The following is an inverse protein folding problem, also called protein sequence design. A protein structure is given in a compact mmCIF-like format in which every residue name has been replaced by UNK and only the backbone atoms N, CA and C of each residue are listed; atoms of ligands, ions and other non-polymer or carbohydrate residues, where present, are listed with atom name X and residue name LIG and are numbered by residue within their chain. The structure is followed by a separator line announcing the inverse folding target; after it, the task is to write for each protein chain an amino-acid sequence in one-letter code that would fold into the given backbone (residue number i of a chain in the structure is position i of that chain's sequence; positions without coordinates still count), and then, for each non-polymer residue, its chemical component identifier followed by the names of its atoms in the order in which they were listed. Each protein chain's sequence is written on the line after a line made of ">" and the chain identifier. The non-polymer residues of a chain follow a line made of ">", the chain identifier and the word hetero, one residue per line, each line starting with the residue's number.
data_IF_049329966093
#
_entry.id   IF_049329966093
#
_cell.length_a   1.000
_cell.length_b   1.000
_cell.length_c   1.000
_cell.angle_alpha   90.00
_cell.angle_beta   90.00
_cell.angle_gamma   90.00
#
_symmetry.space_group_name_H-M   'P 1'
#
loop_
_entity.id
_entity.type
_entity.pdbx_description
1 polymer ?
#
# COMPACT_ATOMS: atom_id res chain seq x y z
N UNK A 1 -35.01 64.16 -17.05
CA UNK A 1 -34.89 62.31 -16.88
C UNK A 1 -34.17 62.31 -17.73
N UNK A 2 -32.48 61.86 -16.75
CA UNK A 2 -31.23 60.88 -17.09
C UNK A 2 -31.42 60.21 -15.39
N UNK A 3 -31.38 58.69 -15.46
CA UNK A 3 -31.24 58.35 -13.98
C UNK A 3 -29.98 57.75 -14.53
N UNK A 4 -28.90 58.16 -13.59
CA UNK A 4 -27.30 57.24 -13.00
C UNK A 4 -27.42 56.02 -12.18
N UNK A 5 -27.08 55.24 -12.91
CA UNK A 5 -27.18 53.48 -12.27
C UNK A 5 -26.02 53.96 -11.64
N UNK A 6 -25.61 53.90 -10.09
CA UNK A 6 -24.57 53.53 -9.34
C UNK A 6 -24.28 52.14 -9.18
N UNK A 7 -23.36 51.51 -9.75
CA UNK A 7 -23.54 50.16 -9.58
C UNK A 7 -22.49 50.15 -8.19
N UNK A 8 -23.01 49.46 -6.93
CA UNK A 8 -22.05 49.05 -6.17
C UNK A 8 -21.33 47.80 -6.84
N UNK A 9 -19.98 47.95 -6.62
CA UNK A 9 -18.96 46.91 -6.87
C UNK A 9 -18.89 46.39 -5.46
N UNK A 10 -19.49 44.99 -4.91
CA UNK A 10 -19.39 44.65 -4.02
C UNK A 10 -17.70 43.62 -4.04
N UNK A 11 -17.02 44.97 -3.23
CA UNK A 11 -16.03 44.07 -2.80
C UNK A 11 -16.26 42.16 -2.35
N UNK A 12 -15.75 41.47 -2.92
CA UNK A 12 -15.58 40.17 -2.54
C UNK A 12 -14.85 40.18 -1.23
N UNK A 13 -14.92 39.90 -0.27
CA UNK A 13 -13.71 39.72 0.98
C UNK A 13 -12.79 38.25 0.29
N UNK A 14 -11.90 38.92 0.33
CA UNK A 14 -10.58 37.89 0.11
C UNK A 14 -10.80 36.73 0.98
N UNK A 15 -11.08 35.86 1.22
CA UNK A 15 -10.86 34.22 1.71
C UNK A 15 -9.16 33.74 2.55
N UNK A 16 -9.62 34.61 3.94
CA UNK A 16 -8.11 34.10 4.56
C UNK A 16 -7.06 33.18 4.03
N UNK A 17 -6.09 33.28 3.33
CA UNK A 17 -5.33 32.30 2.63
C UNK A 17 -5.05 31.76 3.92
N UNK A 18 -5.31 30.25 3.80
CA UNK A 18 -4.55 29.16 4.80
C UNK A 18 -3.06 29.29 4.12
N UNK A 19 -2.34 29.78 5.26
CA UNK A 19 -1.42 29.84 5.08
C UNK A 19 -0.26 28.75 5.11
N UNK A 20 0.13 27.93 3.65
CA UNK A 20 0.96 26.79 3.83
C UNK A 20 1.61 26.90 4.56
N UNK A 21 1.22 25.43 5.30
CA UNK A 21 1.96 24.80 6.13
C UNK A 21 3.59 24.78 6.03
N UNK A 22 4.42 25.30 6.55
CA UNK A 22 5.66 25.60 6.84
C UNK A 22 6.58 23.90 5.58
N UNK A 23 6.36 24.57 4.75
CA UNK A 23 7.30 23.40 3.56
C UNK A 23 8.95 23.04 4.21
N UNK A 24 8.73 21.84 5.34
CA UNK A 24 9.96 21.69 5.86
C UNK A 24 11.23 21.18 4.52
N UNK A 25 12.16 22.98 4.25
CA UNK A 25 13.02 22.35 3.59
C UNK A 25 14.06 22.07 3.97
N UNK A 26 14.74 20.49 3.13
CA UNK A 26 15.81 19.70 3.86
C UNK A 26 17.42 20.94 3.37
N UNK A 27 17.91 21.22 5.19
CA UNK A 27 19.07 22.23 4.29
C UNK A 27 20.18 21.30 4.57
N UNK A 28 20.86 21.24 3.90
CA UNK A 28 22.41 20.42 3.91
C UNK A 28 23.24 21.91 4.45
N UNK A 29 23.63 21.53 6.01
CA UNK A 29 24.22 22.55 6.40
C UNK A 29 26.00 21.92 6.92
N UNK A 30 26.00 20.31 6.84
CA UNK A 30 27.76 20.56 6.78
C UNK A 30 28.45 20.93 5.39
N UNK A 31 30.04 21.17 5.84
CA UNK A 31 30.78 21.46 4.69
C UNK A 31 31.73 20.13 4.92
N UNK A 32 31.77 19.49 4.19
CA UNK A 32 33.49 18.75 3.88
C UNK A 32 34.63 19.41 3.69
N UNK A 33 35.61 19.40 4.81
CA UNK A 33 36.55 20.25 4.76
C UNK A 33 37.24 19.64 3.74
N UNK A 34 38.59 20.34 2.71
CA UNK A 34 39.24 20.05 2.26
C UNK A 34 41.03 20.45 2.79
N UNK A 35 41.80 20.32 2.11
CA UNK A 35 43.62 20.59 1.75
C UNK A 35 42.98 21.59 1.28
N UNK A 36 43.27 23.23 1.67
CA UNK A 36 43.49 24.63 0.48
C UNK A 36 44.63 24.22 -0.61
N UNK A 37 45.17 23.46 -0.28
CA UNK A 37 46.70 23.19 -1.16
C UNK A 37 46.44 21.51 -2.13
N UNK A 38 45.25 20.96 -2.06
CA UNK A 38 44.38 19.88 -2.43
C UNK A 38 44.14 20.13 -3.73
N UNK A 39 44.29 18.69 -4.84
CA UNK A 39 44.06 18.88 -6.03
C UNK A 39 42.32 19.00 -6.22
N UNK A 40 41.99 19.73 -7.38
CA UNK A 40 40.83 19.56 -8.18
C UNK A 40 40.23 17.95 -8.29
N UNK A 41 39.08 18.25 -7.47
CA UNK A 41 37.93 16.96 -7.79
C UNK A 41 37.97 16.75 -9.09
N UNK A 42 37.94 15.26 -9.48
CA UNK A 42 37.32 14.34 -10.88
C UNK A 42 36.67 13.83 -10.15
N UNK A 43 36.49 12.84 -11.40
CA UNK A 43 35.23 12.09 -11.00
C UNK A 43 35.28 11.39 -10.12
N UNK A 44 34.66 11.02 -9.32
CA UNK A 44 34.66 10.41 -7.88
C UNK A 44 34.48 9.09 -7.70
N UNK A 45 35.09 8.09 -7.03
CA UNK A 45 34.79 6.87 -7.04
C UNK A 45 33.23 6.59 -6.39
N UNK A 46 33.00 5.12 -6.84
CA UNK A 46 31.95 4.91 -6.49
C UNK A 46 31.82 4.77 -4.96
N UNK A 47 30.57 5.87 -4.10
CA UNK A 47 30.25 5.77 -2.52
C UNK A 47 29.42 4.37 -2.56
N UNK A 48 29.07 4.08 -1.11
CA UNK A 48 27.59 3.21 -0.91
C UNK A 48 26.49 4.27 -2.05
N UNK A 49 25.60 3.29 -2.70
CA UNK A 49 24.77 3.12 -3.79
C UNK A 49 23.40 3.20 -3.40
N UNK A 50 22.41 3.88 -3.18
CA UNK A 50 21.12 3.46 -3.14
C UNK A 50 20.36 2.12 -4.16
N UNK A 51 19.72 0.99 -3.68
CA UNK A 51 19.01 -0.15 -4.10
C UNK A 51 18.66 0.17 -5.91
N UNK A 52 18.53 1.31 -6.27
CA UNK A 52 18.42 1.91 -7.72
C UNK A 52 19.55 2.39 -8.05
N UNK A 53 20.63 2.01 -8.08
CA UNK A 53 21.32 2.35 -8.38
C UNK A 53 22.04 3.95 -8.55
N UNK A 54 21.19 4.82 -7.68
CA UNK A 54 21.69 6.14 -7.30
C UNK A 54 23.05 6.46 -6.78
N UNK A 55 24.20 7.71 -7.53
CA UNK A 55 25.56 7.44 -7.19
C UNK A 55 25.24 8.38 -5.60
N UNK A 56 24.05 8.74 -4.87
CA UNK A 56 24.46 9.82 -3.82
C UNK A 56 23.46 8.97 -3.31
N UNK A 57 24.24 8.30 -2.17
CA UNK A 57 23.03 7.71 -1.19
C UNK A 57 23.41 8.09 0.06
N UNK A 58 22.71 8.00 1.45
CA UNK A 58 23.48 8.64 3.01
C UNK A 58 22.07 8.08 4.25
N UNK A 59 22.76 7.23 5.25
CA UNK A 59 21.72 6.96 5.97
C UNK A 59 21.13 7.89 6.13
N UNK A 60 21.55 9.06 6.60
CA UNK A 60 20.57 10.10 7.27
C UNK A 60 20.79 11.82 6.48
N UNK A 61 20.48 12.55 6.39
CA UNK A 61 20.49 14.18 6.06
C UNK A 61 21.45 14.22 6.32
N UNK A 62 22.16 13.91 7.30
CA UNK A 62 23.73 14.31 8.12
C UNK A 62 25.14 13.65 7.07
N UNK A 63 24.73 12.88 6.32
CA UNK A 63 25.82 12.06 5.78
C UNK A 63 25.95 12.83 4.28
N UNK A 64 25.36 14.03 4.09
CA UNK A 64 25.22 14.63 2.68
C UNK A 64 26.13 16.27 3.44
N UNK A 65 27.29 16.66 2.31
CA UNK A 65 27.76 17.58 2.54
C UNK A 65 28.30 18.55 1.44
N UNK A 66 28.25 19.36 1.80
CA UNK A 66 28.77 21.05 0.81
C UNK A 66 30.49 20.31 0.27
N UNK A 67 30.69 20.32 -0.66
CA UNK A 67 32.30 19.82 -1.22
C UNK A 67 32.38 20.93 -1.98
N UNK A 68 33.54 21.98 -2.05
CA UNK A 68 34.56 22.44 -2.26
C UNK A 68 35.18 21.72 -4.09
N UNK A 69 34.88 21.71 -5.22
CA UNK A 69 35.46 20.82 -6.15
C UNK A 69 36.79 21.45 -6.33
N UNK A 70 37.48 22.73 -6.48
CA UNK A 70 38.58 23.25 -5.98
C UNK A 70 38.37 23.97 -4.84
N UNK A 71 39.82 23.69 -3.96
CA UNK A 71 39.37 24.03 -2.38
C UNK A 71 39.79 25.94 -2.49
N UNK A 72 39.94 26.36 -3.60
CA UNK A 72 40.19 27.88 -3.81
C UNK A 72 39.12 28.43 -4.38
N UNK A 73 38.22 27.26 -5.03
CA UNK A 73 37.01 28.22 -5.73
C UNK A 73 35.56 27.80 -5.13
N UNK A 74 35.14 29.25 -4.12
CA UNK A 74 34.25 28.85 -3.49
C UNK A 74 32.69 28.82 -4.26
N UNK A 75 32.64 29.41 -5.42
CA UNK A 75 32.01 29.14 -6.36
C UNK A 75 31.66 27.90 -6.95
N UNK A 76 32.65 26.76 -7.50
CA UNK A 76 32.37 24.99 -7.27
C UNK A 76 32.13 24.52 -6.19
N UNK A 77 30.44 25.11 -5.38
CA UNK A 77 30.57 24.29 -4.34
C UNK A 77 29.51 23.30 -4.79
N UNK A 78 29.29 21.50 -4.10
CA UNK A 78 28.50 20.52 -4.60
C UNK A 78 28.36 20.28 -3.42
N UNK A 79 26.97 18.92 -3.85
CA UNK A 79 26.36 18.35 -2.73
C UNK A 79 27.08 16.96 -3.15
N UNK A 80 27.56 16.17 -2.22
CA UNK A 80 27.77 15.08 -2.16
C UNK A 80 27.38 14.22 -1.16
N UNK A 81 27.81 12.92 -0.76
CA UNK A 81 27.64 11.94 0.27
C UNK A 81 29.11 11.70 0.85
N UNK A 82 28.57 11.48 2.01
CA UNK A 82 30.23 10.96 3.05
C UNK A 82 30.69 9.76 2.90
N UNK A 83 30.53 8.77 2.17
CA UNK A 83 30.70 7.48 2.05
C UNK A 83 31.16 7.27 0.84
N UNK A 84 31.07 8.82 -0.25
CA UNK A 84 31.31 9.25 -1.14
C UNK A 84 32.75 9.76 -1.74
N UNK A 85 32.96 10.55 -0.24
CA UNK A 85 34.01 11.65 -0.41
C UNK A 85 35.09 11.40 0.43
N UNK A 86 34.91 10.27 1.68
CA UNK A 86 35.77 8.92 2.39
C UNK A 86 36.39 8.58 1.17
N UNK A 87 36.16 7.93 0.61
CA UNK A 87 36.54 7.09 -0.75
C UNK A 87 37.52 7.74 -1.61
N UNK A 88 36.86 9.03 -2.49
CA UNK A 88 37.71 10.16 -2.76
C UNK A 88 39.05 10.37 -1.95
N UNK A 89 38.72 11.06 -0.79
CA UNK A 89 40.28 11.74 0.24
C UNK A 89 40.97 10.41 0.36
N UNK A 90 40.44 9.60 0.66
CA UNK A 90 41.59 8.27 0.54
C UNK A 90 42.08 7.86 -0.55
N UNK A 91 41.69 8.28 -1.91
CA UNK A 91 42.31 7.68 -2.95
C UNK A 91 43.49 8.99 -3.01
N UNK A 92 43.45 10.28 -2.72
CA UNK A 92 44.28 11.48 -2.83
C UNK A 92 45.25 11.70 -1.61
N UNK A 93 44.73 10.94 -0.79
CA UNK A 93 45.49 11.11 0.80
C UNK A 93 44.98 12.52 0.94
N UNK A 94 44.41 12.79 1.27
CA UNK A 94 43.85 13.83 2.17
C UNK A 94 42.91 13.49 3.71
N UNK A 95 44.00 12.74 4.22
CA UNK A 95 43.17 11.82 5.46
C UNK A 95 42.98 13.32 6.74
N UNK A 96 44.21 13.96 6.58
CA UNK A 96 44.21 15.22 7.53
C UNK A 96 43.12 15.93 7.95
N UNK A 97 42.76 16.34 7.09
CA UNK A 97 41.53 17.48 7.20
C UNK A 97 40.36 17.36 7.23
N UNK A 98 39.89 16.27 7.18
CA UNK A 98 38.75 15.35 7.27
C UNK A 98 38.51 14.39 8.05
N UNK A 99 39.26 14.45 9.18
CA UNK A 99 39.24 13.18 9.98
C UNK A 99 37.96 12.62 10.36
N UNK A 100 37.29 13.98 10.65
CA UNK A 100 36.03 13.75 12.05
C UNK A 100 34.86 13.23 10.92
N UNK A 101 34.78 13.56 9.43
CA UNK A 101 33.89 12.98 8.37
C UNK A 101 34.37 12.12 7.77
N UNK A 102 35.69 11.56 7.63
CA UNK A 102 35.98 10.19 7.48
C UNK A 102 35.73 9.54 8.49
N UNK A 103 35.62 9.61 10.10
CA UNK A 103 35.50 8.65 10.81
C UNK A 103 33.94 8.40 10.58
N UNK A 104 32.91 9.44 10.22
CA UNK A 104 31.87 9.51 10.46
C UNK A 104 31.24 8.59 9.03
N UNK A 105 32.15 8.71 8.12
CA UNK A 105 31.03 8.20 7.07
C UNK A 105 31.81 7.00 6.99
N UNK A 106 32.86 6.37 7.72
CA UNK A 106 33.02 5.31 7.62
C UNK A 106 31.96 4.14 8.51
N UNK A 107 31.66 5.12 10.01
CA UNK A 107 30.62 4.52 10.56
C UNK A 107 29.36 4.58 9.97
N UNK A 108 28.49 5.07 8.65
CA UNK A 108 27.51 5.43 8.23
C UNK A 108 27.40 3.99 7.96
N UNK A 109 25.46 3.62 8.26
CA UNK A 109 25.30 2.17 8.03
C UNK A 109 25.25 1.49 6.39
N UNK A 110 25.03 0.41 6.28
CA UNK A 110 24.94 0.32 4.79
C UNK A 110 23.96 0.51 4.19
N UNK A 111 23.28 1.08 2.77
CA UNK A 111 22.09 1.05 2.65
C UNK A 111 21.31 -0.23 2.51
N UNK A 112 20.36 -0.27 3.04
CA UNK A 112 18.96 -1.45 3.85
C UNK A 112 17.83 -1.24 2.81
N UNK A 113 17.33 -1.56 2.27
CA UNK A 113 15.79 -1.74 1.59
C UNK A 113 14.80 -1.73 3.11
N UNK A 114 14.43 -0.37 2.71
CA UNK A 114 13.13 -0.02 3.77
C UNK A 114 11.80 -0.72 3.12
N UNK A 115 11.12 -1.28 3.80
CA UNK A 115 9.66 -1.37 3.46
C UNK A 115 8.62 -0.94 4.00
N UNK A 116 7.71 -0.38 3.37
CA UNK A 116 6.65 0.75 3.87
C UNK A 116 5.51 0.03 4.57
N UNK A 117 5.03 0.26 5.97
CA UNK A 117 3.33 -0.59 6.29
C UNK A 117 2.63 -1.20 5.69
N UNK A 118 1.94 -1.90 6.51
CA UNK A 118 1.21 -3.37 5.39
C UNK A 118 -0.21 -2.65 5.61
N UNK A 119 -0.85 -2.19 4.60
CA UNK A 119 -2.04 -1.80 4.39
C UNK A 119 -3.48 -2.71 4.45
N UNK A 120 -3.15 -3.88 4.56
CA UNK A 120 -4.03 -4.57 5.08
C UNK A 120 -4.31 -4.39 7.10
N UNK A 121 -3.33 -4.26 7.48
CA UNK A 121 -3.30 -4.02 8.93
C UNK A 121 -3.67 -2.93 8.55
N UNK A 122 -3.39 -1.66 8.20
CA UNK A 122 -4.25 -0.22 8.33
C UNK A 122 -5.53 -0.44 7.80
N UNK A 123 -5.93 -0.93 6.87
CA UNK A 123 -7.69 -0.95 6.87
C UNK A 123 -7.93 -1.75 8.12
N UNK A 124 -7.73 -2.95 8.25
CA UNK A 124 -8.53 -3.82 9.59
C UNK A 124 -8.43 -3.01 10.56
N UNK A 125 -7.03 -2.59 10.60
CA UNK A 125 -7.69 -1.50 12.42
C UNK A 125 -8.51 0.04 11.86
N UNK A 126 -8.81 0.08 11.05
CA UNK A 126 -10.20 0.97 10.56
C UNK A 126 -11.24 0.83 10.33
N UNK A 127 -11.56 -0.57 9.43
CA UNK A 127 -13.09 -1.14 9.48
C UNK A 127 -13.00 -1.69 11.08
N UNK A 128 -12.56 -2.63 11.65
CA UNK A 128 -12.86 -3.13 13.02
C UNK A 128 -13.02 -1.74 13.82
N UNK A 129 -12.61 -0.35 13.27
CA UNK A 129 -12.88 0.79 14.25
C UNK A 129 -14.67 1.39 14.77
N UNK A 130 -14.61 1.07 16.45
CA UNK A 130 -16.20 1.15 16.64
C UNK A 130 -15.80 2.53 16.21
N UNK A 131 -17.46 2.88 15.82
CA UNK A 131 -17.40 4.25 15.26
C UNK A 131 -16.98 5.56 16.93
N UNK A 132 -16.34 6.01 16.60
CA UNK A 132 -16.10 7.27 17.73
C UNK A 132 -14.73 6.95 18.54
N UNK A 133 -13.90 5.98 18.44
CA UNK A 133 -12.56 6.06 19.12
C UNK A 133 -11.04 6.58 18.41
N UNK A 134 -10.63 7.69 18.16
CA UNK A 134 -9.31 7.57 18.05
C UNK A 134 -8.49 7.30 19.36
N UNK A 135 -7.41 6.15 18.77
CA UNK A 135 -6.70 5.86 19.36
C UNK A 135 -4.97 6.45 18.99
N UNK A 136 -3.72 6.65 19.79
CA UNK A 136 -2.87 7.14 18.89
C UNK A 136 -2.03 5.74 18.74
N UNK A 137 -1.66 5.05 17.28
CA UNK A 137 -1.57 4.18 17.18
C UNK A 137 0.26 4.37 16.91
N UNK A 138 1.37 3.91 17.64
CA UNK A 138 2.94 4.17 17.09
C UNK A 138 3.62 2.96 17.43
N UNK A 139 2.85 1.79 17.86
CA UNK A 139 4.37 0.70 18.68
C UNK A 139 3.13 -0.53 17.69
N UNK A 140 4.77 -0.82 17.14
CA UNK A 140 5.04 -1.94 16.46
C UNK A 140 4.28 -2.10 15.08
N UNK A 141 5.47 -2.14 13.96
CA UNK A 141 5.13 -1.64 12.69
C UNK A 141 5.89 -3.27 11.91
N UNK A 142 5.28 -4.32 11.84
CA UNK A 142 5.33 -5.20 11.36
C UNK A 142 6.00 -5.01 9.71
N UNK A 143 7.11 -6.20 9.07
CA UNK A 143 7.45 -6.34 7.65
C UNK A 143 6.37 -6.27 6.52
N UNK A 144 6.81 -5.84 5.53
CA UNK A 144 5.88 -5.82 4.43
C UNK A 144 5.93 -6.39 3.00
N UNK A 145 5.46 -6.99 1.94
CA UNK A 145 5.19 -6.72 0.83
C UNK A 145 3.83 -6.49 0.07
N UNK A 146 3.74 -4.91 -0.09
CA UNK A 146 2.55 -4.64 -0.87
C UNK A 146 3.37 -3.30 -1.67
N UNK A 147 3.43 -3.99 -3.13
CA UNK A 147 3.80 -3.06 -3.80
C UNK A 147 2.69 -3.11 -4.73
N UNK A 148 2.37 -2.58 -5.75
CA UNK A 148 1.27 -2.79 -6.73
C UNK A 148 1.81 -2.80 -8.00
N UNK A 149 1.88 -4.10 -8.21
CA UNK A 149 2.01 -5.03 -9.36
C UNK A 149 1.86 -4.18 -10.33
N UNK A 150 2.81 -4.23 -11.17
CA UNK A 150 2.85 -3.69 -12.65
C UNK A 150 1.87 -3.94 -13.82
N UNK A 151 1.19 -4.79 -13.31
CA UNK A 151 -0.21 -5.86 -13.95
C UNK A 151 -1.02 -5.37 -13.77
N UNK A 152 -1.43 -4.53 -12.34
CA UNK A 152 -2.57 -4.27 -11.48
C UNK A 152 -2.47 -2.63 -11.64
N UNK A 153 -1.62 -1.99 -12.74
CA UNK A 153 -1.96 -0.56 -12.56
C UNK A 153 -3.30 -0.50 -13.61
N UNK A 154 -4.17 0.69 -13.22
CA UNK A 154 -4.96 0.81 -13.81
C UNK A 154 -4.97 0.95 -15.87
N UNK A 155 -5.49 0.84 -16.53
CA UNK A 155 -5.76 1.00 -17.80
C UNK A 155 -5.94 2.28 -18.11
N UNK A 156 -6.95 2.76 -17.40
CA UNK A 156 -7.66 4.00 -17.30
C UNK A 156 -7.67 4.73 -15.91
N UNK A 157 -7.29 5.87 -15.87
CA UNK A 157 -7.77 6.98 -15.18
C UNK A 157 -8.46 8.04 -15.20
N UNK A 158 -9.41 8.22 -14.10
CA UNK A 158 -10.55 9.11 -14.27
C UNK A 158 -9.51 10.30 -13.55
N UNK A 159 -9.45 11.51 -13.96
CA UNK A 159 -8.70 12.54 -12.84
C UNK A 159 -9.90 13.58 -12.97
N UNK A 160 -10.50 13.59 -11.46
CA UNK A 160 -10.97 14.57 -10.81
C UNK A 160 -10.19 16.11 -10.37
N UNK A 161 -10.13 17.18 -11.23
CA UNK A 161 -9.38 18.33 -11.19
C UNK A 161 -10.61 19.52 -11.21
N UNK A 162 -10.89 19.95 -10.03
CA UNK A 162 -12.02 21.24 -9.78
C UNK A 162 -10.98 22.31 -9.83
N UNK A 163 -9.89 22.59 -9.76
CA UNK A 163 -9.09 23.64 -9.25
C UNK A 163 -7.86 23.76 -10.83
N UNK A 164 -8.31 23.19 -11.65
CA UNK A 164 -7.48 23.45 -12.90
C UNK A 164 -6.27 23.37 -12.99
N UNK A 165 -5.54 22.61 -11.81
CA UNK A 165 -4.42 21.99 -11.38
C UNK A 165 -3.44 21.36 -12.73
N UNK A 166 -4.30 20.25 -13.15
CA UNK A 166 -3.52 19.88 -14.74
C UNK A 166 -3.31 20.71 -15.62
N UNK A 167 -3.33 22.47 -15.77
CA UNK A 167 -2.61 23.08 -16.31
C UNK A 167 -1.77 24.72 -15.86
N UNK A 168 -0.95 24.28 -15.18
CA UNK A 168 0.04 24.57 -13.90
C UNK A 168 0.58 25.99 -15.30
N UNK A 169 0.28 26.40 -16.26
CA UNK A 169 1.44 27.57 -16.98
C UNK A 169 0.48 27.98 -17.89
N UNK A 170 -0.91 28.12 -18.34
CA UNK A 170 -1.25 28.68 -19.44
C UNK A 170 -1.78 29.74 -18.73
N UNK A 171 -1.87 30.09 -17.46
CA UNK A 171 -2.50 32.09 -17.62
C UNK A 171 -4.31 31.84 -17.65
N UNK A 172 -4.75 31.54 -18.64
CA UNK A 172 -5.73 31.10 -18.72
C UNK A 172 -6.49 30.12 -18.03
N UNK A 173 -7.00 29.94 -16.82
CA UNK A 173 -8.09 29.26 -16.49
C UNK A 173 -9.12 29.27 -17.07
N UNK A 174 -9.80 27.41 -17.07
CA UNK A 174 -10.53 27.38 -17.57
C UNK A 174 -12.00 28.36 -17.46
N UNK A 175 -13.12 28.22 -18.18
CA UNK A 175 -14.70 28.33 -17.18
C UNK A 175 -14.66 27.31 -16.82
N UNK A 176 -15.24 27.47 -15.85
CA UNK A 176 -15.19 26.69 -14.49
C UNK A 176 -16.74 25.54 -14.59
N UNK A 177 -17.61 25.65 -15.66
CA UNK A 177 -17.97 24.19 -16.17
C UNK A 177 -17.20 23.34 -16.76
N UNK A 178 -15.72 23.94 -17.01
CA UNK A 178 -14.72 23.20 -17.86
C UNK A 178 -14.22 22.41 -16.53
N UNK A 179 -14.22 22.37 -15.56
CA UNK A 179 -13.50 22.15 -14.63
C UNK A 179 -13.98 20.60 -13.56
N UNK A 180 -15.50 20.92 -13.57
CA UNK A 180 -16.03 19.72 -12.88
C UNK A 180 -16.02 18.44 -13.68
N UNK A 181 -15.78 18.82 -15.20
CA UNK A 181 -15.43 17.22 -16.07
C UNK A 181 -14.23 16.74 -15.68
N UNK A 182 -14.53 15.32 -15.50
CA UNK A 182 -13.57 14.79 -15.01
C UNK A 182 -13.02 14.56 -16.24
N UNK A 183 -11.44 14.10 -16.31
CA UNK A 183 -10.55 13.99 -17.62
C UNK A 183 -9.93 12.35 -17.23
N UNK A 184 -10.14 11.72 -18.70
CA UNK A 184 -9.93 10.34 -18.60
C UNK A 184 -8.21 10.31 -19.67
N UNK A 185 -7.26 9.58 -18.85
CA UNK A 185 -5.77 8.91 -18.64
C UNK A 185 -5.87 7.43 -19.15
N UNK A 186 -5.34 7.55 -20.34
CA UNK A 186 -4.91 5.98 -20.60
C UNK A 186 -3.36 5.99 -20.39
N UNK A 187 -3.09 4.62 -19.42
CA UNK A 187 -2.02 4.07 -19.52
C UNK A 187 -0.97 3.94 -20.43
N UNK A 188 0.19 4.29 -20.54
CA UNK A 188 0.99 4.56 -21.93
C UNK A 188 2.25 3.09 -21.60
N UNK A 189 1.92 1.98 -22.14
CA UNK A 189 3.47 1.26 -21.73
C UNK A 189 4.21 0.73 -23.15
N UNK A 190 5.24 0.71 -23.12
CA UNK A 190 6.14 -0.05 -24.20
C UNK A 190 5.43 -1.06 -24.02
N UNK A 191 6.12 -1.57 -25.68
CA UNK A 191 5.82 -3.01 -26.07
C UNK A 191 6.26 -3.88 -25.37
N UNK A 192 7.51 -3.92 -25.13
CA UNK A 192 7.79 -4.91 -23.95
C UNK A 192 7.75 -4.98 -22.64
N UNK A 193 7.53 -3.98 -21.93
CA UNK A 193 5.88 -3.85 -20.87
C UNK A 193 4.90 -4.23 -20.96
N UNK A 194 3.76 -4.32 -21.70
CA UNK A 194 2.86 -4.77 -22.52
C UNK A 194 2.78 -6.34 -22.25
N UNK A 195 4.00 -6.91 -22.75
CA UNK A 195 4.42 -8.29 -23.33
C UNK A 195 4.39 -9.47 -22.17
N UNK A 196 5.35 -8.32 -20.90
CA UNK A 196 5.83 -9.19 -20.03
C UNK A 196 4.64 -8.93 -19.19
N UNK A 197 3.82 -7.78 -18.92
CA UNK A 197 1.80 -8.23 -18.45
C UNK A 197 1.15 -8.95 -18.83
N UNK A 198 1.36 -9.51 -20.38
CA UNK A 198 0.46 -10.53 -20.82
C UNK A 198 1.10 -12.09 -20.37
N UNK A 199 2.42 -12.03 -20.40
CA UNK A 199 2.95 -13.35 -20.13
C UNK A 199 2.95 -13.44 -18.54
N UNK A 200 2.68 -12.17 -17.42
CA UNK A 200 2.60 -12.41 -15.99
C UNK A 200 0.55 -13.03 -15.55
N UNK A 201 -0.08 -12.20 -16.72
CA UNK A 201 -1.11 -12.49 -16.37
C UNK A 201 -1.61 -14.05 -16.94
N UNK A 202 -0.93 -14.64 -17.62
CA UNK A 202 -1.55 -15.92 -18.42
C UNK A 202 -0.77 -16.64 -17.21
N UNK A 203 0.36 -16.51 -16.56
CA UNK A 203 0.67 -17.48 -15.84
C UNK A 203 -0.04 -17.47 -14.50
N UNK A 204 -1.02 -16.27 -13.86
CA UNK A 204 -1.66 -16.38 -12.90
C UNK A 204 -2.84 -16.65 -13.51
N UNK A 205 -3.04 -16.74 -14.38
CA UNK A 205 -4.55 -17.56 -15.02
C UNK A 205 -4.13 -19.11 -15.22
N UNK A 206 -3.25 -19.26 -15.44
CA UNK A 206 -3.16 -20.88 -15.52
C UNK A 206 -2.50 -21.11 -13.84
N UNK A 207 -2.29 -20.56 -12.93
CA UNK A 207 -2.01 -21.44 -11.85
C UNK A 207 -3.10 -21.24 -10.71
N UNK A 208 -4.09 -20.35 -11.04
CA UNK A 208 -5.71 -20.29 -10.58
C UNK A 208 -6.75 -21.22 -10.53
N UNK A 209 -6.71 -22.43 -11.62
CA UNK A 209 -7.36 -23.21 -12.26
C UNK A 209 -6.74 -24.41 -11.91
N UNK A 210 -5.64 -24.69 -10.61
CA UNK A 210 -4.85 -26.32 -10.31
C UNK A 210 -4.89 -25.41 -8.48
N UNK A 211 -5.33 -24.63 -8.04
CA UNK A 211 -5.46 -24.46 -6.62
C UNK A 211 -6.47 -25.70 -5.99
N UNK A 212 -5.87 -26.17 -4.96
CA UNK A 212 -6.51 -27.31 -4.18
C UNK A 212 -7.51 -26.22 -3.60
N UNK A 213 -8.96 -26.81 -3.51
CA UNK A 213 -9.82 -26.33 -2.75
C UNK A 213 -9.56 -25.76 -1.04
N UNK A 214 -9.66 -24.63 -0.79
CA UNK A 214 -9.50 -24.35 0.79
C UNK A 214 -10.89 -24.27 1.65
N UNK A 215 -10.35 -24.78 2.71
CA UNK A 215 -11.44 -25.74 3.71
C UNK A 215 -10.87 -25.14 4.84
N UNK A 216 -11.57 -24.83 5.86
CA UNK A 216 -11.12 -25.55 7.54
C UNK A 216 -11.40 -27.14 8.03
N UNK A 217 -10.38 -27.29 8.87
CA UNK A 217 -10.60 -27.89 9.52
C UNK A 217 -11.29 -27.97 10.98
N UNK A 218 -12.52 -28.22 10.85
CA UNK A 218 -13.38 -28.62 12.55
C UNK A 218 -13.03 -29.67 13.91
N UNK A 219 -12.56 -29.44 14.06
CA UNK A 219 -12.23 -30.47 15.33
C UNK A 219 -13.43 -30.64 16.53
N UNK A 220 -14.01 -31.59 17.23
CA UNK A 220 -14.63 -31.29 18.33
C UNK A 220 -13.38 -31.90 19.63
N UNK A 221 -14.00 -30.85 20.71
CA UNK A 221 -12.96 -31.42 22.04
C UNK A 221 -14.20 -31.87 22.46
N UNK A 222 -14.43 -32.88 23.89
CA UNK A 222 -14.49 -33.45 24.68
C UNK A 222 -14.86 -33.35 26.01
N UNK A 223 -14.96 -32.85 26.82
CA UNK A 223 -14.23 -32.79 28.38
C UNK A 223 -15.60 -33.34 28.98
N UNK A 224 -15.22 -34.57 29.61
CA UNK A 224 -15.88 -35.08 30.54
C UNK A 224 -16.09 -34.72 32.20
N UNK A 225 -17.80 -34.70 31.88
CA UNK A 225 -18.27 -33.60 33.01
C UNK A 225 -17.65 -33.92 34.56
N UNK A 226 -17.09 -35.49 34.85
CA UNK A 226 -16.99 -36.37 35.96
C UNK A 226 -15.51 -35.81 36.52
N UNK A 227 -14.76 -35.78 35.29
CA UNK A 227 -13.32 -35.47 36.10
C UNK A 227 -12.76 -34.73 35.74
N UNK A 228 -13.26 -33.89 34.94
CA UNK A 228 -12.81 -32.63 34.54
C UNK A 228 -11.58 -33.11 33.16
N UNK A 229 -11.61 -33.99 33.22
CA UNK A 229 -10.20 -34.34 32.31
C UNK A 229 -10.64 -34.38 30.30
N UNK A 230 -9.78 -33.33 29.70
CA UNK A 230 -10.17 -33.49 28.43
C UNK A 230 -9.84 -34.30 27.67
N UNK A 231 -10.61 -35.20 27.28
CA UNK A 231 -9.94 -36.48 26.57
C UNK A 231 -9.36 -36.34 25.18
N UNK A 232 -7.81 -36.77 25.06
CA UNK A 232 -7.26 -36.36 23.54
C UNK A 232 -8.28 -37.12 22.76
N UNK A 233 -7.67 -36.70 21.94
CA UNK A 233 -9.05 -37.90 20.13
C UNK A 233 -9.60 -36.70 19.91
N UNK A 234 -10.16 -36.43 18.64
CA UNK A 234 -11.16 -35.79 18.15
C UNK A 234 -12.44 -37.02 18.42
N UNK A 235 -13.43 -36.22 18.96
CA UNK A 235 -14.45 -37.04 18.89
C UNK A 235 -15.24 -37.35 17.49
N UNK A 236 -14.88 -36.23 16.37
CA UNK A 236 -15.71 -36.25 15.06
C UNK A 236 -14.37 -36.51 14.54
N UNK A 237 -14.27 -37.23 13.18
CA UNK A 237 -12.94 -37.23 12.42
C UNK A 237 -13.22 -35.31 11.80
N UNK A 238 -12.03 -35.15 11.65
CA UNK A 238 -11.92 -33.53 11.53
C UNK A 238 -12.30 -33.12 10.14
N UNK A 239 -13.73 -32.00 10.37
CA UNK A 239 -14.22 -31.84 9.15
C UNK A 239 -14.03 -30.92 8.53
N UNK A 240 -13.90 -31.44 7.20
CA UNK A 240 -13.31 -30.36 6.22
C UNK A 240 -14.51 -29.80 5.24
N UNK A 241 -14.97 -28.62 5.50
CA UNK A 241 -15.83 -28.05 5.32
C UNK A 241 -15.48 -26.82 3.82
N UNK A 242 -16.34 -27.05 2.86
CA UNK A 242 -15.58 -26.89 1.47
C UNK A 242 -15.75 -25.82 1.20
N UNK A 243 -15.73 -24.43 0.93
CA UNK A 243 -15.81 -23.32 0.79
C UNK A 243 -15.89 -22.94 -0.60
N UNK A 244 -17.00 -21.90 -1.10
CA UNK A 244 -16.93 -21.45 -2.67
C UNK A 244 -15.66 -21.31 -2.93
N UNK A 245 -15.21 -21.32 -4.00
CA UNK A 245 -13.60 -21.20 -4.56
C UNK A 245 -13.37 -19.92 -4.62
N UNK A 246 -12.21 -19.35 -3.73
CA UNK A 246 -11.76 -17.68 -3.71
C UNK A 246 -11.85 -17.30 -5.04
N UNK A 247 -12.44 -15.83 -5.25
CA UNK A 247 -12.62 -15.47 -6.55
C UNK A 247 -10.92 -15.35 -7.27
N UNK A 248 -11.35 -15.38 -8.73
CA UNK A 248 -9.63 -15.35 -8.65
C UNK A 248 -8.78 -14.13 -8.55
N UNK A 249 -7.69 -13.81 -8.53
CA UNK A 249 -6.81 -12.76 -8.33
C UNK A 249 -7.04 -11.84 -9.25
N UNK A 250 -7.27 -10.25 -9.17
CA UNK A 250 -7.27 -9.49 -10.32
C UNK A 250 -6.54 -9.74 -11.19
N UNK A 251 -6.58 -9.43 -12.76
CA UNK A 251 -5.41 -9.51 -13.56
C UNK A 251 -5.00 -8.65 -14.22
N UNK A 252 -6.35 -7.48 -13.72
CA UNK A 252 -5.95 -6.47 -14.23
C UNK A 252 -7.10 -5.19 -13.44
N UNK A 253 -6.55 -3.77 -13.95
CA UNK A 253 -7.68 -3.03 -13.08
C UNK A 253 -8.00 -2.20 -14.53
N UNK A 254 -9.57 -2.18 -14.82
CA UNK A 254 -9.79 -1.27 -15.83
C UNK A 254 -9.38 0.31 -15.64
N UNK A 255 -10.40 0.40 -14.66
CA UNK A 255 -10.51 2.03 -14.40
C UNK A 255 -9.73 2.27 -12.77
N UNK A 256 -9.61 3.28 -12.71
CA UNK A 256 -9.35 3.82 -11.08
C UNK A 256 -9.88 5.63 -11.52
N UNK A 257 -9.56 5.93 -10.64
CA UNK A 257 -10.12 7.26 -9.99
C UNK A 257 -9.24 8.45 -9.00
N UNK A 258 -8.76 9.16 -9.70
CA UNK A 258 -7.58 10.34 -8.65
C UNK A 258 -8.47 11.54 -8.64
N UNK A 259 -8.12 11.76 -6.90
CA UNK A 259 -8.71 13.08 -7.06
C UNK A 259 -7.31 14.36 -6.75
N UNK A 260 -7.24 15.45 -7.58
CA UNK A 260 -6.12 16.33 -6.85
C UNK A 260 -6.69 17.68 -6.66
N UNK A 261 -5.85 18.59 -5.69
CA UNK A 261 -6.65 19.16 -5.34
C UNK A 261 -4.90 20.42 -5.09
N UNK A 262 -5.27 22.03 -5.87
CA UNK A 262 -4.42 22.70 -5.27
C UNK A 262 -3.66 22.98 -4.27
N UNK A 263 -4.18 22.39 -3.30
CA UNK A 263 -3.76 23.05 -1.95
C UNK A 263 -2.90 21.97 -1.09
N UNK A 264 -3.23 21.12 -2.30
CA UNK A 264 -2.50 19.36 -1.74
C UNK A 264 -1.20 19.34 -2.53
N UNK A 265 -0.32 20.71 -3.05
CA UNK A 265 0.74 20.74 -3.53
C UNK A 265 1.97 20.50 -3.04
N UNK A 266 2.96 19.16 -2.91
CA UNK A 266 3.88 18.86 -2.21
C UNK A 266 5.37 19.51 -2.39
N UNK A 267 5.05 19.71 -4.15
CA UNK A 267 6.30 20.42 -4.56
C UNK A 267 5.92 21.13 -5.58
N UNK A 268 7.55 21.86 -6.06
CA UNK A 268 7.33 22.27 -7.56
C UNK A 268 8.91 21.69 -7.84
N UNK A 269 9.33 21.52 -9.36
CA UNK A 269 10.48 21.13 -9.45
C UNK A 269 10.31 22.10 -10.94
N UNK A 270 11.91 21.52 -11.29
CA UNK A 270 12.26 22.98 -12.73
C UNK A 270 10.98 22.91 -13.89
N UNK A 271 10.64 21.47 -14.04
CA UNK A 271 10.16 21.26 -15.22
C UNK A 271 8.44 20.46 -14.44
N UNK A 272 8.14 20.35 -13.15
CA UNK A 272 7.16 19.72 -12.74
C UNK A 272 6.77 20.10 -11.63
N UNK A 273 5.19 20.15 -11.35
CA UNK A 273 4.66 19.96 -10.06
C UNK A 273 4.26 18.65 -9.25
N UNK A 274 4.51 18.34 -7.72
CA UNK A 274 4.27 17.35 -6.94
C UNK A 274 2.66 17.74 -6.27
N UNK A 275 2.13 16.51 -6.83
CA UNK A 275 1.15 16.86 -6.16
C UNK A 275 0.49 15.19 -4.74
N UNK A 276 0.01 16.02 -3.26
CA UNK A 276 -0.38 14.57 -3.24
C UNK A 276 -2.32 14.48 -3.21
N UNK A 277 -2.14 13.06 -4.19
CA UNK A 277 -3.83 12.91 -4.67
C UNK A 277 -4.19 11.70 -3.86
N UNK A 278 -5.72 11.90 -3.46
CA UNK A 278 -6.14 10.53 -3.46
C UNK A 278 -6.42 10.05 -4.50
N UNK A 279 -5.81 8.59 -4.79
CA UNK A 279 -5.85 7.75 -5.47
C UNK A 279 -6.92 6.45 -5.22
N UNK A 280 -8.13 6.59 -6.02
CA UNK A 280 -9.12 5.58 -5.49
C UNK A 280 -8.91 4.32 -6.25
N UNK A 281 -8.94 3.11 -6.17
CA UNK A 281 -8.50 1.65 -6.35
C UNK A 281 -9.66 0.94 -5.71
N UNK A 282 -9.79 -0.32 -6.43
CA UNK A 282 -10.72 -1.49 -6.04
C UNK A 282 -9.89 -1.92 -4.72
N UNK A 283 -11.30 -2.80 -3.79
CA UNK A 283 -10.17 -2.87 -2.48
C UNK A 283 -9.64 -4.34 -3.32
N UNK A 284 -10.24 -4.84 -4.22
CA UNK A 284 -9.53 -6.68 -4.51
C UNK A 284 -8.35 -6.35 -5.16
N UNK A 285 -7.94 -4.56 -5.35
CA UNK A 285 -6.54 -4.77 -4.91
C UNK A 285 -5.07 -5.39 -4.09
N UNK A 286 -6.12 -4.92 -3.22
CA UNK A 286 -5.00 -4.97 -1.42
C UNK A 286 -5.21 -5.84 -0.49
N UNK A 287 -6.44 -6.07 -1.13
CA UNK A 287 -7.25 -7.07 0.27
C UNK A 287 -7.25 -8.20 -0.68
N UNK A 288 -7.11 -9.43 -0.03
CA UNK A 288 -7.05 -10.63 -0.51
C UNK A 288 -8.64 -11.21 -0.14
N UNK A 289 -9.65 -12.02 -0.90
CA UNK A 289 -10.87 -12.45 -0.60
C UNK A 289 -10.79 -13.40 0.42
N UNK A 290 -11.51 -13.35 1.12
CA UNK A 290 -11.81 -14.54 2.50
C UNK A 290 -12.91 -14.87 2.45
N UNK A 291 -13.52 -15.84 3.65
CA UNK A 291 -14.81 -16.51 3.37
C UNK A 291 -15.27 -16.10 4.68
N UNK A 292 -16.39 -15.26 4.77
CA UNK A 292 -17.46 -14.82 5.97
C UNK A 292 -17.85 -15.67 7.43
N UNK A 293 -17.98 -15.99 8.14
CA UNK A 293 -18.24 -16.35 9.36
C UNK A 293 -19.25 -17.30 8.79
N UNK A 294 -20.53 -16.66 8.30
CA UNK A 294 -21.90 -17.15 8.22
C UNK A 294 -21.78 -18.33 6.93
N UNK A 295 -21.23 -18.42 5.95
CA UNK A 295 -20.60 -18.82 5.09
C UNK A 295 -19.67 -20.27 5.36
N UNK A 296 -18.69 -20.18 6.28
CA UNK A 296 -18.44 -20.95 7.08
C UNK A 296 -19.33 -21.76 7.78
N UNK A 297 -19.56 -21.18 8.45
CA UNK A 297 -20.97 -21.69 9.17
C UNK A 297 -22.07 -22.82 8.26
N UNK A 298 -22.83 -22.40 7.76
CA UNK A 298 -23.36 -23.29 6.37
C UNK A 298 -22.54 -24.39 5.97
N UNK A 299 -21.40 -24.16 5.68
CA UNK A 299 -20.76 -25.17 5.06
C UNK A 299 -20.39 -26.53 6.09
N UNK A 300 -19.70 -25.76 7.07
CA UNK A 300 -20.48 -26.82 8.01
C UNK A 300 -21.21 -27.53 8.24
N UNK A 301 -22.61 -26.38 8.39
CA UNK A 301 -23.53 -27.16 8.71
C UNK A 301 -24.60 -28.59 8.28
N UNK A 302 -24.00 -27.76 6.95
CA UNK A 302 -24.27 -28.59 5.47
C UNK A 302 -23.52 -29.91 5.26
N UNK A 303 -22.22 -30.10 5.80
CA UNK A 303 -21.71 -30.89 6.46
C UNK A 303 -21.76 -32.08 7.23
N UNK A 304 -21.78 -31.68 8.49
CA UNK A 304 -22.62 -32.11 9.81
C UNK A 304 -24.09 -32.43 9.53
N UNK A 305 -24.78 -32.25 8.75
CA UNK A 305 -26.35 -32.39 8.00
C UNK A 305 -26.24 -33.45 7.24
N UNK A 306 -25.04 -33.77 6.30
CA UNK A 306 -25.06 -34.94 5.02
C UNK A 306 -24.62 -36.11 6.15
N UNK A 307 -23.39 -35.94 7.06
CA UNK A 307 -23.26 -37.56 8.10
C UNK A 307 -24.40 -37.38 8.78
N UNK A 308 -25.16 -36.76 9.46
CA UNK A 308 -26.43 -37.07 10.66
C UNK A 308 -28.44 -36.72 9.93
N UNK A 309 -28.47 -37.15 9.19
CA UNK A 309 -29.76 -36.90 8.09
C UNK A 309 -30.75 -37.02 8.86
N UNK A 310 -30.84 -38.22 9.89
CA UNK A 310 -31.67 -38.14 10.90
C UNK A 310 -31.53 -37.55 12.29
N UNK A 311 -31.18 -36.47 12.75
CA UNK A 311 -30.91 -36.01 13.71
C UNK A 311 -32.02 -34.80 13.15
N UNK A 312 -33.04 -34.98 14.34
CA UNK A 312 -33.99 -33.53 14.69
C UNK A 312 -33.74 -32.32 15.08
N UNK A 313 -33.45 -31.73 13.78
CA UNK A 313 -33.17 -30.29 13.86
C UNK A 313 -34.42 -29.28 14.09
N UNK A 314 -34.20 -27.94 15.34
CA UNK A 314 -34.83 -27.45 15.32
C UNK A 314 -34.71 -25.33 14.47
N UNK A 315 -35.47 -26.03 13.05
CA UNK A 315 -35.30 -24.81 12.44
C UNK A 315 -35.37 -23.56 12.53
N UNK A 316 -36.18 -23.40 13.74
CA UNK A 316 -36.93 -21.72 14.21
C UNK A 316 -34.77 -21.13 14.95
N UNK A 317 -34.05 -22.11 15.77
CA UNK A 317 -32.97 -21.50 16.12
C UNK A 317 -31.57 -20.93 15.14
N UNK A 318 -31.03 -19.96 15.56
CA UNK A 318 -29.85 -19.41 14.77
C UNK A 318 -29.17 -20.79 14.31
N UNK A 319 -27.97 -20.65 13.14
CA UNK A 319 -27.61 -21.42 12.59
C UNK A 319 -26.81 -22.02 13.51
N UNK A 320 -25.69 -21.52 14.77
CA UNK A 320 -25.05 -21.85 15.54
C UNK A 320 -25.30 -23.02 15.87
N UNK A 321 -26.52 -22.53 16.82
CA UNK A 321 -26.91 -23.86 17.42
C UNK A 321 -27.57 -25.33 17.12
N UNK A 322 -27.83 -24.78 15.55
CA UNK A 322 -28.51 -25.76 14.88
C UNK A 322 -27.21 -26.95 14.80
N UNK A 323 -25.67 -26.38 13.93
CA UNK A 323 -24.43 -26.86 14.30
C UNK A 323 -23.93 -27.76 16.11
N UNK A 324 -24.48 -26.83 16.88
CA UNK A 324 -24.43 -27.40 18.25
C UNK A 324 -25.03 -28.92 18.20
N UNK A 325 -26.51 -28.77 18.54
CA UNK A 325 -27.42 -29.95 18.58
C UNK A 325 -26.68 -30.53 17.33
N UNK A 326 -26.03 -30.79 15.97
CA UNK A 326 -26.11 -32.03 15.34
C UNK A 326 -24.42 -32.84 16.04
N UNK A 327 -23.54 -31.39 16.28
CA UNK A 327 -21.99 -31.85 17.27
C UNK A 327 -22.46 -32.86 18.07
N UNK A 328 -23.16 -32.07 19.08
CA UNK A 328 -23.55 -33.00 20.67
C UNK A 328 -24.53 -34.98 19.55
N UNK A 329 -25.02 -34.53 19.04
CA UNK A 329 -26.28 -35.33 18.16
C UNK A 329 -24.93 -36.82 17.44
N UNK A 330 -24.15 -36.34 16.76
CA UNK A 330 -22.92 -37.13 16.17
C UNK A 330 -22.13 -37.72 17.84
N UNK A 331 -21.69 -36.89 18.77
CA UNK A 331 -20.73 -37.43 19.72
C UNK A 331 -21.38 -37.68 20.18
N UNK A 332 -22.94 -38.01 20.83
CA UNK A 332 -23.63 -39.17 21.53
C UNK A 332 -23.47 -40.34 20.80
N UNK A 333 -23.59 -40.60 19.41
CA UNK A 333 -23.34 -41.68 18.62
C UNK A 333 -22.35 -42.24 19.02
N UNK A 334 -21.03 -41.76 18.93
CA UNK A 334 -19.76 -41.95 19.35
C UNK A 334 -19.49 -42.22 20.78
N UNK A 335 -20.25 -42.43 21.55
CA UNK A 335 -20.55 -42.83 22.83
C UNK A 335 -19.86 -41.95 23.87
N UNK A 336 -19.46 -40.26 23.63
CA UNK A 336 -18.90 -39.23 24.35
C UNK A 336 -19.83 -38.61 25.10
N UNK A 337 -19.97 -38.56 26.77
CA UNK A 337 -20.78 -37.80 26.97
C UNK A 337 -20.12 -36.50 27.64
N UNK A 338 -20.55 -35.15 27.44
CA UNK A 338 -19.70 -34.06 28.19
C UNK A 338 -20.36 -33.06 27.94
N UNK A 339 -19.17 -31.78 27.55
CA UNK A 339 -19.46 -30.34 27.11
C UNK A 339 -18.41 -30.55 26.35
N UNK A 340 -19.21 -30.02 24.81
CA UNK A 340 -18.54 -30.14 23.86
C UNK A 340 -18.35 -28.64 22.87
N UNK A 341 -17.06 -28.26 22.71
CA UNK A 341 -16.61 -26.89 21.65
C UNK A 341 -16.06 -27.37 20.29
N UNK A 342 -16.77 -26.73 19.41
CA UNK A 342 -15.64 -26.43 18.71
C UNK A 342 -14.21 -25.90 18.61
N UNK A 343 -13.27 -26.61 18.05
CA UNK A 343 -11.76 -26.02 18.13
C UNK A 343 -11.55 -26.31 16.32
N UNK A 344 -11.44 -24.58 16.16
CA UNK A 344 -10.81 -24.28 15.09
C UNK A 344 -9.11 -24.46 14.84
N UNK A 345 -9.02 -25.69 14.14
CA UNK A 345 -7.64 -25.62 13.61
C UNK A 345 -7.60 -25.94 12.46
N UNK A 346 -6.27 -24.53 12.19
CA UNK A 346 -5.58 -24.24 10.77
C UNK A 346 -4.97 -25.51 10.82
N UNK A 347 -4.69 -25.58 9.49
CA UNK A 347 -3.85 -27.08 9.15
C UNK A 347 -2.56 -26.67 10.00
N UNK A 348 -1.69 -27.25 10.15
CA UNK A 348 -0.26 -27.04 10.42
C UNK A 348 0.46 -26.56 9.48
N UNK A 349 1.17 -25.47 9.37
CA UNK A 349 1.86 -24.52 8.29
C UNK A 349 0.98 -24.04 7.44
N UNK A 350 -0.29 -23.42 7.87
CA UNK A 350 -1.32 -22.76 7.12
C UNK A 350 -2.06 -21.83 8.20
N UNK A 351 -0.94 -20.49 8.85
CA UNK A 351 -1.99 -19.29 9.61
C UNK A 351 -2.67 -18.50 8.67
N UNK A 352 -4.19 -19.13 8.64
CA UNK A 352 -5.11 -18.22 8.04
C UNK A 352 -5.09 -17.35 8.94
N UNK A 353 -5.19 -15.97 8.43
CA UNK A 353 -5.18 -14.58 9.40
C UNK A 353 -6.60 -14.10 9.23
N UNK A 354 -7.48 -14.37 9.96
CA UNK A 354 -9.07 -13.76 9.92
C UNK A 354 -9.28 -12.72 9.46
N UNK A 355 -9.40 -11.77 8.40
CA UNK A 355 -9.29 -10.60 8.15
C UNK A 355 -10.40 -10.31 7.20
N UNK A 356 -11.28 -9.26 7.39
CA UNK A 356 -12.35 -8.39 6.77
C UNK A 356 -12.41 -7.42 6.13
N UNK A 357 -12.37 -8.16 4.38
CA UNK A 357 -12.66 -7.09 3.56
C UNK A 357 -14.15 -7.39 2.98
N UNK A 358 -14.37 -5.57 2.93
CA UNK A 358 -15.40 -5.71 2.38
C UNK A 358 -15.92 -5.90 0.61
N UNK A 359 -16.99 -6.76 0.39
CA UNK A 359 -17.03 -7.34 -1.24
C UNK A 359 -18.00 -8.10 -1.25
N UNK A 360 -18.87 -7.92 -2.40
CA UNK A 360 -19.79 -8.83 -2.68
C UNK A 360 -19.71 -10.34 -3.02
N UNK A 361 -18.67 -10.78 -2.23
CA UNK A 361 -18.23 -12.37 -2.33
C UNK A 361 -19.73 -13.33 -1.68
N UNK A 362 -20.18 -13.09 -0.82
CA UNK A 362 -21.68 -13.97 -0.74
C UNK A 362 -22.49 -13.17 -0.01
N UNK A 363 -23.96 -13.68 -0.30
CA UNK A 363 -24.71 -12.88 0.29
C UNK A 363 -25.26 -12.63 1.56
N UNK A 364 -24.00 -13.44 2.83
CA UNK A 364 -24.45 -13.23 3.82
C UNK A 364 -24.04 -11.61 4.20
N UNK A 365 -23.17 -11.33 3.56
CA UNK A 365 -22.30 -9.96 3.49
C UNK A 365 -23.11 -8.34 3.07
N UNK A 366 -24.27 -9.17 2.95
CA UNK A 366 -25.63 -8.00 2.47
C UNK A 366 -25.44 -6.25 3.41
N UNK A 367 -25.05 -6.55 4.80
CA UNK A 367 -24.37 -5.15 5.61
C UNK A 367 -23.38 -4.58 4.68
N UNK A 368 -22.20 -5.27 4.69
CA UNK A 368 -21.04 -4.91 4.24
C UNK A 368 -20.66 -4.94 2.35
N UNK A 369 -22.21 -5.18 1.49
CA UNK A 369 -22.09 -4.63 0.32
C UNK A 369 -22.82 -3.16 1.03
N UNK A 370 -22.58 -2.61 1.85
CA UNK A 370 -23.19 -0.88 1.42
C UNK A 370 -21.77 -0.24 1.69
N UNK A 371 -21.03 -1.28 1.88
CA UNK A 371 -18.98 -0.62 2.33
C UNK A 371 -18.74 0.11 0.68
N UNK A 372 -17.73 1.04 1.00
CA UNK A 372 -17.65 1.09 -0.76
C UNK A 372 -16.77 0.04 -1.55
N UNK A 373 -17.01 -0.14 -2.51
CA UNK A 373 -15.92 -1.22 -3.25
C UNK A 373 -14.33 -0.82 -3.19
N UNK A 374 -14.46 0.22 -3.79
CA UNK A 374 -13.13 1.55 -3.47
C UNK A 374 -12.46 1.49 -2.31
N UNK A 375 -11.54 1.89 -1.96
CA UNK A 375 -10.90 2.50 -1.06
C UNK A 375 -9.87 3.39 -1.31
N UNK A 376 -9.64 4.50 -0.67
CA UNK A 376 -8.62 5.93 -1.22
C UNK A 376 -7.60 6.05 -0.57
N UNK A 377 -6.22 5.73 -1.75
CA UNK A 377 -4.60 5.81 -1.17
C UNK A 377 -4.42 7.02 -1.57
N UNK A 378 -3.76 7.58 -0.51
CA UNK A 378 -2.65 8.87 -1.11
C UNK A 378 -1.67 9.14 -1.64
N UNK A 379 -1.27 8.86 -2.70
CA UNK A 379 -0.25 8.76 -3.60
C UNK A 379 0.72 10.11 -3.94
N UNK A 380 1.54 10.04 -4.68
CA UNK A 380 2.49 11.19 -4.82
C UNK A 380 2.23 11.03 -6.48
N UNK A 381 1.33 11.85 -7.02
CA UNK A 381 1.51 12.85 -8.60
C UNK A 381 2.54 13.43 -9.19
N UNK A 382 2.98 13.07 -9.85
CA UNK A 382 4.29 14.00 -10.56
C UNK A 382 3.36 14.83 -11.88
N UNK A 383 3.36 15.83 -12.54
CA UNK A 383 2.85 16.45 -13.40
C UNK A 383 3.75 17.24 -14.07
N UNK A 384 4.16 17.14 -15.47
CA UNK A 384 5.19 18.28 -16.54
C UNK A 384 4.56 19.07 -16.62
N UNK A 385 5.51 20.06 -17.00
CA UNK A 385 4.94 21.09 -17.42
C UNK A 385 4.71 20.57 -19.36
N UNK A 386 3.33 21.13 -19.60
CA UNK A 386 3.30 21.14 -20.64
C UNK A 386 3.90 21.28 -22.16
N UNK A 387 4.42 20.18 -23.05
CA UNK A 387 5.37 19.78 -24.21
C UNK A 387 6.91 19.93 -23.91
N UNK A 388 7.38 19.38 -22.51
CA UNK A 388 8.44 19.60 -22.11
C UNK A 388 9.02 18.34 -22.24
N UNK A 389 8.54 16.97 -22.49
CA UNK A 389 8.83 15.66 -23.02
C UNK A 389 9.72 14.79 -21.82
N UNK A 390 9.72 15.62 -20.53
CA UNK A 390 10.53 15.45 -19.40
C UNK A 390 9.95 14.13 -18.74
N UNK A 391 8.30 14.33 -18.62
CA UNK A 391 7.31 13.43 -17.73
C UNK A 391 8.35 11.74 -19.04
N UNK A 392 7.66 11.93 -20.11
CA UNK A 392 8.04 11.10 -21.08
C UNK A 392 8.97 10.07 -20.88
N UNK A 393 10.26 11.23 -20.88
CA UNK A 393 11.58 10.25 -20.53
C UNK A 393 11.55 9.33 -19.79
N UNK A 394 10.75 10.10 -18.42
CA UNK A 394 10.99 9.85 -16.67
C UNK A 394 10.23 8.66 -16.64
N UNK A 395 8.87 8.33 -17.39
CA UNK A 395 8.30 7.19 -17.34
C UNK A 395 8.50 6.35 -17.99
N UNK A 396 9.74 6.19 -18.83
CA UNK A 396 10.38 5.51 -20.03
C UNK A 396 11.56 4.63 -18.95
N UNK A 397 11.93 5.21 -17.74
CA UNK A 397 12.54 4.61 -17.03
C UNK A 397 12.12 4.12 -16.69
N UNK A 398 11.12 4.50 -15.60
CA UNK A 398 10.33 4.08 -14.74
C UNK A 398 9.64 2.37 -14.97
N UNK A 399 9.45 2.27 -16.54
CA UNK A 399 9.35 1.29 -16.78
C UNK A 399 10.22 0.05 -17.22
N UNK A 400 11.61 0.56 -17.12
CA UNK A 400 12.84 -0.37 -16.99
C UNK A 400 13.42 -0.54 -15.66
N UNK A 401 12.60 -0.15 -14.58
CA UNK A 401 13.00 -0.42 -13.09
C UNK A 401 12.77 -2.26 -13.21
N UNK A 402 13.70 -2.49 -12.41
CA UNK A 402 13.36 -4.37 -11.97
C UNK A 402 11.47 -4.50 -11.72
N UNK A 403 11.18 -5.60 -11.61
CA UNK A 403 9.78 -6.02 -10.77
C UNK A 403 9.71 -6.02 -9.92
N UNK A 404 10.95 -5.70 -8.94
CA UNK A 404 10.70 -5.73 -7.66
C UNK A 404 10.74 -4.09 -6.92
N UNK A 405 10.85 -3.61 -7.49
CA UNK A 405 10.59 -2.24 -7.34
C UNK A 405 8.85 -1.80 -7.71
N UNK A 406 7.82 -2.97 -7.88
CA UNK A 406 6.99 -2.85 -8.56
C UNK A 406 5.61 -3.79 -7.44
#
# INVERSE_FOLDING_TARGET
>A
MKRSSRTQSRRVSKSPSLEIQDVRKRVIVREWPRDPNGPPMKATPLGKVAGNNQPLWGATVLNFFRILHMPDCISLSTISTGSKLCAWMKEIGELEHAKDEIAWAEQEAEPEELFLCDMVTLLGDEDDRPAGRRQNILSAIPEIPNRLLLHLLPEKSIVYDPDDTLHAHTGSHRPAVDRSTPRTYKLHLTQETRDAITRKQARLTATAEDKPRQGYMYATVSEEIRTGKVKEGSVIEATFAEFPPAPPPPISTPEAHLHINSCDRLGEGNHSYVYRVAWEIPRSLVMEPYTCQACVEQALFKKLREEEPEVKIDETQPLGYQIEDLLVAIAAKHGRQGKMWIEERTRPGEELEIWTTPGNFCEHEEMRNRAPTTFKVSVGAKLSIENDGHLEREARNYQQFPEHFF
#
